data_IF_378705688416
#
_entry.id   IF_378705688416
#
_cell.length_a   1.000
_cell.length_b   1.000
_cell.length_c   1.000
_cell.angle_alpha   90.00
_cell.angle_beta   90.00
_cell.angle_gamma   90.00
#
_symmetry.space_group_name_H-M   'P 1'
#
loop_
_entity.id
_entity.type
_entity.pdbx_description
1 polymer ?
#
# COMPACT_ATOMS: atom_id res chain seq x y z
N UNK A 1 25.05 30.28 42.20
CA UNK A 1 24.13 29.60 42.28
C UNK A 1 23.56 29.85 40.50
N UNK A 2 23.86 28.91 39.34
CA UNK A 2 23.20 29.43 38.34
C UNK A 2 21.69 28.39 38.45
N UNK A 3 20.50 29.58 38.02
CA UNK A 3 19.31 28.35 37.37
C UNK A 3 19.08 29.03 36.04
N UNK A 4 19.01 27.80 35.54
CA UNK A 4 18.71 27.98 34.03
C UNK A 4 17.77 28.49 33.51
N UNK A 5 18.24 29.23 32.44
CA UNK A 5 17.11 30.21 31.35
C UNK A 5 16.91 28.92 30.29
N UNK A 6 16.07 27.99 30.59
CA UNK A 6 15.22 27.21 29.37
C UNK A 6 14.42 26.66 29.94
N UNK A 7 13.69 27.88 28.60
CA UNK A 7 12.05 28.01 28.39
C UNK A 7 11.78 28.31 27.18
N UNK A 8 12.97 28.99 26.49
CA UNK A 8 12.50 29.43 25.07
C UNK A 8 12.87 28.13 24.10
N UNK A 9 11.94 27.35 23.93
CA UNK A 9 11.94 26.78 22.79
C UNK A 9 11.33 25.36 22.84
N UNK A 10 10.02 25.25 22.75
CA UNK A 10 9.73 23.73 22.75
C UNK A 10 7.94 24.25 21.98
N UNK A 11 7.89 24.50 21.13
CA UNK A 11 6.49 24.80 20.10
C UNK A 11 5.89 23.56 20.19
N UNK A 12 5.06 22.90 20.52
CA UNK A 12 4.44 21.61 20.32
C UNK A 12 3.99 21.52 18.61
N UNK A 13 4.10 20.94 18.13
CA UNK A 13 4.08 20.36 16.92
C UNK A 13 2.96 19.85 16.48
N UNK A 14 1.89 20.36 16.40
CA UNK A 14 -0.05 19.87 16.09
C UNK A 14 -1.19 20.95 16.62
N UNK A 15 -0.59 22.09 17.14
CA UNK A 15 -1.43 23.30 17.71
C UNK A 15 -1.86 23.64 15.82
N UNK A 16 -2.90 23.74 15.22
CA UNK A 16 -2.77 24.64 13.93
C UNK A 16 -2.58 26.10 14.31
N UNK A 17 -2.25 26.27 13.27
CA UNK A 17 -1.42 28.19 13.03
C UNK A 17 -2.67 28.86 13.75
N UNK A 18 -2.62 29.15 14.73
CA UNK A 18 -3.65 30.59 15.24
C UNK A 18 -4.09 30.98 14.33
N UNK A 19 -5.37 31.47 14.16
CA UNK A 19 -5.88 32.14 12.80
C UNK A 19 -5.31 33.45 12.46
N UNK A 20 -4.67 33.71 11.59
CA UNK A 20 -4.23 34.52 11.26
C UNK A 20 -5.67 35.72 11.35
N UNK A 21 -5.55 36.58 11.85
CA UNK A 21 -6.84 37.60 12.46
C UNK A 21 -7.04 38.32 11.00
N UNK A 22 -7.22 37.75 10.43
CA UNK A 22 -7.70 38.74 8.96
C UNK A 22 -8.36 40.06 9.88
N UNK A 23 -7.60 41.04 9.54
CA UNK A 23 -7.82 42.60 9.61
C UNK A 23 -9.83 42.54 9.25
N UNK A 24 -10.58 42.36 9.98
CA UNK A 24 -12.14 42.99 10.02
C UNK A 24 -12.02 44.19 9.19
N UNK A 25 -12.42 44.07 8.12
CA UNK A 25 -12.21 45.41 7.14
C UNK A 25 -13.60 46.33 8.17
N UNK A 26 -12.81 47.73 8.41
CA UNK A 26 -13.61 48.47 8.70
C UNK A 26 -13.37 48.93 10.68
N UNK A 27 -12.81 47.75 11.37
CA UNK A 27 -11.92 48.02 12.66
C UNK A 27 -10.47 47.99 12.48
N UNK A 28 -10.57 49.16 13.55
CA UNK A 28 -8.82 49.66 13.60
C UNK A 28 -7.73 48.47 14.17
N UNK A 29 -7.06 48.36 13.60
CA UNK A 29 -5.20 47.62 13.83
C UNK A 29 -4.89 48.33 15.05
N UNK A 30 -4.11 47.36 15.61
CA UNK A 30 -3.12 47.98 16.78
C UNK A 30 -2.01 49.03 16.36
N UNK A 31 -1.35 49.33 15.10
CA UNK A 31 -1.11 50.24 14.55
C UNK A 31 -1.71 51.09 14.10
N UNK A 32 -3.05 51.81 13.58
CA UNK A 32 -3.62 53.11 13.85
C UNK A 32 -3.37 53.68 15.05
N UNK A 33 -3.10 54.83 14.57
CA UNK A 33 -3.66 56.30 15.67
C UNK A 33 -4.84 55.97 16.20
N UNK A 34 -5.01 56.20 17.32
CA UNK A 34 -6.36 57.05 17.94
C UNK A 34 -7.00 57.98 17.50
N UNK A 35 -8.51 57.74 17.58
CA UNK A 35 -8.68 59.61 16.95
C UNK A 35 -8.48 60.49 17.79
N UNK A 36 -8.13 61.95 17.57
CA UNK A 36 -7.80 62.99 18.10
C UNK A 36 -9.10 63.26 19.25
N UNK A 37 -10.06 63.02 18.61
CA UNK A 37 -11.45 63.90 19.90
C UNK A 37 -11.67 62.06 21.04
N UNK A 38 -10.42 60.99 20.90
CA UNK A 38 -10.78 60.39 21.79
C UNK A 38 -9.61 59.96 22.94
N UNK A 39 -8.48 60.61 22.34
CA UNK A 39 -7.35 60.84 23.12
C UNK A 39 -7.07 60.80 24.16
N UNK A 40 -8.01 62.31 24.62
CA UNK A 40 -8.31 62.56 26.55
C UNK A 40 -9.43 62.16 26.61
N UNK A 41 -10.17 61.43 26.09
CA UNK A 41 -11.72 60.72 26.61
C UNK A 41 -11.07 59.53 27.67
N UNK A 42 -11.06 59.62 29.08
CA UNK A 42 -11.77 59.02 29.76
C UNK A 42 -12.97 58.21 29.84
N UNK A 43 -13.47 57.08 30.16
CA UNK A 43 -14.70 56.74 30.85
C UNK A 43 -15.20 56.88 32.02
N UNK A 44 -15.93 57.82 32.07
CA UNK A 44 -16.79 58.02 33.81
C UNK A 44 -17.31 57.07 34.26
N UNK A 45 -16.82 56.46 34.89
CA UNK A 45 -18.10 55.11 36.16
C UNK A 45 -19.73 56.08 36.13
N UNK A 46 -20.50 55.16 35.42
CA UNK A 46 -22.09 56.00 36.30
C UNK A 46 -22.16 55.70 37.20
N UNK A 47 -23.12 56.50 38.33
CA UNK A 47 -23.57 56.30 39.59
C UNK A 47 -24.64 54.99 39.57
N UNK A 48 -24.41 55.00 40.71
CA UNK A 48 -24.72 53.66 41.56
C UNK A 48 -25.11 53.66 42.60
N UNK A 49 -26.46 53.22 42.69
CA UNK A 49 -27.02 52.58 44.03
C UNK A 49 -26.55 51.88 44.88
N UNK A 50 -26.45 52.06 46.25
CA UNK A 50 -25.48 50.74 46.98
C UNK A 50 -26.58 49.61 47.30
N UNK A 51 -28.06 50.40 47.42
CA UNK A 51 -29.02 49.31 47.43
C UNK A 51 -29.32 48.10 46.89
N UNK A 52 -29.49 48.75 45.47
CA UNK A 52 -29.97 47.74 44.01
C UNK A 52 -28.72 47.25 44.10
N UNK A 53 -27.59 48.03 43.94
CA UNK A 53 -25.94 47.32 43.04
C UNK A 53 -25.82 45.75 44.29
N UNK A 54 -25.97 45.77 45.75
CA UNK A 54 -26.18 44.77 46.84
C UNK A 54 -26.50 43.72 45.91
N UNK A 55 -28.01 43.95 45.83
CA UNK A 55 -29.18 42.91 45.56
C UNK A 55 -28.42 42.70 44.25
N UNK A 56 -28.37 43.19 43.20
CA UNK A 56 -27.59 42.57 41.77
C UNK A 56 -26.76 41.41 41.96
N UNK A 57 -25.49 42.04 43.32
CA UNK A 57 -24.79 41.46 43.40
C UNK A 57 -24.87 40.14 43.70
N UNK A 58 -25.46 40.24 44.67
CA UNK A 58 -26.58 38.51 45.26
C UNK A 58 -27.14 37.40 44.41
N UNK A 59 -27.58 38.21 43.51
CA UNK A 59 -28.85 37.31 42.78
C UNK A 59 -27.20 37.09 41.48
N UNK A 60 -26.51 37.90 40.82
CA UNK A 60 -25.67 37.18 40.07
C UNK A 60 -24.84 36.13 40.51
N UNK A 61 -23.93 36.68 42.22
CA UNK A 61 -23.45 35.33 42.73
C UNK A 61 -24.57 34.08 42.84
N UNK A 62 -25.83 33.53 43.36
CA UNK A 62 -26.64 32.75 43.14
C UNK A 62 -26.56 32.36 42.06
N UNK A 63 -27.27 32.89 40.71
CA UNK A 63 -27.03 32.65 39.29
C UNK A 63 -25.85 32.03 38.48
N UNK A 64 -24.90 32.33 38.88
CA UNK A 64 -23.79 32.18 38.59
C UNK A 64 -23.70 30.66 39.01
N UNK A 65 -23.71 30.58 40.50
CA UNK A 65 -23.53 29.36 41.48
C UNK A 65 -23.87 28.28 40.59
N UNK A 66 -25.92 28.48 40.26
CA UNK A 66 -26.35 27.41 39.45
C UNK A 66 -25.98 27.26 38.48
N UNK A 67 -25.76 28.30 37.64
CA UNK A 67 -25.28 28.32 36.13
C UNK A 67 -23.94 26.98 35.80
N UNK A 68 -22.76 27.29 37.04
CA UNK A 68 -21.67 26.82 37.41
C UNK A 68 -22.42 24.83 37.30
N UNK A 69 -23.04 24.82 38.58
CA UNK A 69 -23.34 23.45 38.81
C UNK A 69 -24.24 22.84 37.15
N UNK A 70 -25.12 23.59 36.99
CA UNK A 70 -25.63 22.84 35.55
C UNK A 70 -24.73 22.66 34.68
N UNK A 71 -23.30 23.54 34.50
CA UNK A 71 -22.16 23.36 33.30
C UNK A 71 -21.26 21.88 34.20
N UNK A 72 -21.35 21.47 35.04
CA UNK A 72 -20.96 20.73 35.82
C UNK A 72 -21.42 18.75 35.15
N UNK A 73 -22.94 18.83 35.47
CA UNK A 73 -24.02 18.25 35.47
C UNK A 73 -23.74 18.01 33.72
N UNK A 74 -23.33 18.94 32.90
CA UNK A 74 -23.36 18.87 31.41
C UNK A 74 -22.25 18.33 30.96
N UNK A 75 -21.17 18.42 31.82
CA UNK A 75 -19.65 18.43 31.52
C UNK A 75 -19.61 16.32 31.66
N UNK A 76 -20.35 16.10 32.56
CA UNK A 76 -20.22 14.86 33.43
C UNK A 76 -21.00 14.02 32.35
N UNK A 77 -21.97 14.30 31.84
CA UNK A 77 -22.98 13.81 30.86
C UNK A 77 -22.09 13.40 29.86
N UNK A 78 -21.41 14.37 29.19
CA UNK A 78 -20.63 14.57 27.79
C UNK A 78 -19.23 13.58 28.06
N UNK A 79 -18.87 13.38 29.24
CA UNK A 79 -17.54 12.58 29.69
C UNK A 79 -18.22 10.72 29.93
N UNK A 80 -19.23 11.18 30.47
CA UNK A 80 -20.56 9.70 30.27
C UNK A 80 -20.27 9.04 28.67
N UNK A 81 -20.95 9.84 28.26
CA UNK A 81 -21.47 9.40 26.65
C UNK A 81 -20.07 8.80 26.11
N UNK A 82 -19.03 9.64 26.15
CA UNK A 82 -17.99 9.36 25.77
C UNK A 82 -16.96 8.00 25.86
N UNK A 83 -17.16 7.80 27.20
CA UNK A 83 -16.74 6.76 27.95
C UNK A 83 -17.41 5.48 27.86
N UNK A 84 -19.29 5.47 27.42
CA UNK A 84 -20.22 4.82 26.76
C UNK A 84 -19.75 4.07 25.22
N UNK A 85 -19.50 5.65 24.32
CA UNK A 85 -18.87 5.23 23.13
C UNK A 85 -18.08 4.22 22.78
N UNK A 86 -16.79 4.33 24.11
CA UNK A 86 -15.54 3.93 23.46
C UNK A 86 -15.34 2.43 24.51
N UNK A 87 -16.19 2.31 25.32
CA UNK A 87 -15.53 1.29 26.17
C UNK A 87 -17.57 0.75 26.48
N UNK A 88 -18.53 1.20 26.28
CA UNK A 88 -19.52 0.73 26.99
C UNK A 88 -19.48 -0.52 26.47
N UNK A 89 -20.67 -1.51 27.16
CA UNK A 89 -21.18 -2.77 27.33
C UNK A 89 -21.85 -3.30 25.89
N UNK A 90 -22.46 -2.25 25.76
CA UNK A 90 -22.88 -2.35 24.35
C UNK A 90 -21.98 -1.99 22.92
N UNK A 91 -21.05 -1.68 23.02
CA UNK A 91 -20.12 -1.40 21.72
C UNK A 91 -19.33 -2.53 21.78
N UNK A 92 -18.74 -3.06 23.30
CA UNK A 92 -18.03 -4.15 23.40
C UNK A 92 -18.87 -5.58 23.00
N UNK A 93 -19.80 -5.74 22.80
CA UNK A 93 -20.77 -6.89 22.77
C UNK A 93 -21.05 -6.80 20.97
N UNK A 94 -20.71 -5.55 20.87
CA UNK A 94 -21.47 -5.19 18.76
C UNK A 94 -19.77 -5.39 18.34
N UNK A 95 -19.06 -5.38 18.64
CA UNK A 95 -17.33 -5.03 18.56
C UNK A 95 -16.95 -7.28 18.26
N UNK A 96 -18.01 -7.72 19.42
CA UNK A 96 -17.40 -9.21 19.77
C UNK A 96 -18.53 -9.90 18.56
N UNK A 97 -19.58 -9.47 18.36
CA UNK A 97 -20.42 -9.88 17.30
C UNK A 97 -20.00 -9.61 15.83
N UNK A 98 -19.03 -8.64 15.53
CA UNK A 98 -18.62 -8.36 14.42
C UNK A 98 -17.58 -8.65 13.79
N UNK A 99 -16.91 -8.58 15.08
CA UNK A 99 -15.44 -9.50 14.94
C UNK A 99 -15.49 -11.29 14.94
N UNK A 100 -17.23 -12.15 15.02
CA UNK A 100 -17.59 -13.40 15.02
C UNK A 100 -17.92 -13.80 13.51
N UNK A 101 -19.03 -12.41 13.09
CA UNK A 101 -19.41 -12.42 11.77
C UNK A 101 -18.16 -12.65 10.90
N UNK A 102 -16.87 -11.43 10.82
CA UNK A 102 -15.99 -11.42 10.34
C UNK A 102 -15.24 -12.73 9.97
N UNK A 103 -15.22 -13.72 11.22
CA UNK A 103 -14.55 -14.88 10.98
C UNK A 103 -15.31 -16.19 10.64
N UNK A 104 -16.55 -15.71 10.70
CA UNK A 104 -17.59 -16.60 9.84
C UNK A 104 -17.30 -16.18 8.44
N UNK A 105 -17.49 -15.52 7.64
CA UNK A 105 -17.08 -15.03 6.48
C UNK A 105 -15.80 -15.12 6.27
N UNK A 106 -15.31 -15.05 6.53
CA UNK A 106 -13.64 -15.34 6.31
C UNK A 106 -13.53 -17.18 6.06
N UNK A 107 -14.48 -17.49 7.02
CA UNK A 107 -14.20 -19.51 7.47
C UNK A 107 -14.96 -19.73 5.82
N UNK A 108 -15.94 -18.87 5.29
CA UNK A 108 -16.56 -19.42 4.32
C UNK A 108 -16.05 -19.05 3.34
N UNK A 109 -15.45 -17.97 3.20
CA UNK A 109 -14.27 -17.46 1.86
C UNK A 109 -13.36 -18.52 1.54
N UNK A 110 -12.85 -19.21 2.73
CA UNK A 110 -11.93 -20.44 2.65
C UNK A 110 -12.26 -21.09 2.03
N UNK A 111 -13.75 -22.17 2.99
CA UNK A 111 -13.88 -22.69 2.29
C UNK A 111 -14.58 -22.79 0.79
N UNK A 112 -15.31 -21.66 0.16
CA UNK A 112 -15.59 -21.77 -0.87
C UNK A 112 -14.19 -21.71 -1.92
N UNK A 113 -12.83 -20.89 -1.50
CA UNK A 113 -11.68 -20.84 -2.22
C UNK A 113 -11.10 -22.63 -2.43
N UNK A 114 -11.33 -22.74 -1.78
CA UNK A 114 -11.09 -24.47 -1.36
C UNK A 114 -12.02 -25.16 -2.80
N UNK A 115 -13.21 -25.08 -2.77
CA UNK A 115 -14.01 -25.51 -3.61
C UNK A 115 -13.75 -25.69 -4.87
N UNK A 116 -13.28 -24.05 -5.32
CA UNK A 116 -12.70 -23.66 -6.64
C UNK A 116 -11.36 -24.17 -6.94
N UNK A 117 -10.51 -24.02 -5.42
CA UNK A 117 -9.18 -25.08 -6.26
C UNK A 117 -9.57 -26.41 -6.98
N UNK A 118 -10.02 -26.95 -6.02
CA UNK A 118 -10.65 -28.61 -6.44
C UNK A 118 -11.02 -28.47 -7.86
N UNK A 119 -12.01 -27.94 -8.40
CA UNK A 119 -12.37 -27.62 -9.58
C UNK A 119 -11.43 -26.67 -10.34
N UNK A 120 -10.70 -25.95 -10.42
CA UNK A 120 -9.50 -25.57 -10.93
C UNK A 120 -8.51 -26.86 -11.42
N UNK A 121 -7.91 -27.27 -10.13
CA UNK A 121 -7.21 -28.84 -10.43
C UNK A 121 -7.87 -29.65 -11.53
N UNK A 122 -8.81 -30.35 -11.44
CA UNK A 122 -9.49 -30.78 -12.13
C UNK A 122 -9.62 -30.46 -13.90
N UNK A 123 -9.62 -29.18 -14.09
CA UNK A 123 -9.97 -28.63 -14.78
C UNK A 123 -8.06 -28.81 -15.77
N UNK A 124 -7.46 -27.96 -15.23
CA UNK A 124 -5.86 -28.71 -15.43
C UNK A 124 -5.13 -29.94 -15.77
N UNK A 125 -5.98 -31.03 -15.33
CA UNK A 125 -5.74 -32.35 -15.00
C UNK A 125 -6.14 -32.62 -17.11
N UNK A 126 -7.40 -32.10 -16.99
CA UNK A 126 -8.13 -32.36 -18.45
C UNK A 126 -7.16 -31.49 -19.24
N UNK A 127 -7.39 -30.66 -19.09
CA UNK A 127 -5.76 -29.34 -19.90
C UNK A 127 -4.35 -30.02 -20.27
N UNK A 128 -4.17 -30.72 -19.75
CA UNK A 128 -2.81 -31.21 -19.29
C UNK A 128 -2.79 -32.88 -20.42
N UNK A 129 -4.16 -33.61 -20.08
CA UNK A 129 -4.13 -34.32 -21.14
C UNK A 129 -4.07 -34.80 -22.38
N UNK A 130 -5.30 -33.32 -22.83
CA UNK A 130 -5.34 -32.68 -23.67
C UNK A 130 -4.16 -32.18 -25.04
N UNK A 131 -3.03 -31.31 -24.05
CA UNK A 131 -1.98 -31.30 -24.72
C UNK A 131 -0.80 -32.09 -24.44
N UNK A 132 -0.74 -33.13 -23.74
CA UNK A 132 -0.38 -34.87 -24.18
C UNK A 132 -0.76 -35.23 -25.69
N UNK A 133 -1.76 -35.30 -25.63
CA UNK A 133 -2.06 -35.87 -27.43
C UNK A 133 -1.71 -34.81 -28.48
N UNK A 134 -1.93 -33.38 -28.18
CA UNK A 134 -1.55 -32.57 -29.23
C UNK A 134 0.02 -32.60 -29.24
N UNK A 135 0.65 -32.85 -28.15
CA UNK A 135 2.19 -32.78 -28.53
C UNK A 135 2.47 -34.48 -28.84
N UNK A 136 1.77 -35.45 -28.81
CA UNK A 136 1.98 -36.73 -29.30
C UNK A 136 1.77 -36.85 -30.81
N UNK A 137 0.38 -35.84 -31.12
CA UNK A 137 0.16 -35.91 -32.70
C UNK A 137 1.14 -34.89 -33.67
N UNK A 138 1.83 -33.67 -33.09
CA UNK A 138 2.93 -32.60 -33.23
C UNK A 138 4.52 -33.73 -33.41
N UNK A 139 4.84 -34.59 -32.41
CA UNK A 139 5.66 -35.44 -32.89
C UNK A 139 5.90 -36.27 -33.56
N UNK A 140 4.62 -36.98 -33.60
CA UNK A 140 4.27 -38.37 -34.58
C UNK A 140 4.25 -37.52 -36.07
N UNK A 141 4.08 -36.04 -36.56
CA UNK A 141 4.04 -35.30 -37.86
C UNK A 141 5.25 -34.82 -38.05
N UNK A 142 6.16 -34.78 -36.99
CA UNK A 142 7.43 -34.42 -36.91
C UNK A 142 8.27 -35.21 -37.78
N UNK A 143 8.05 -36.38 -36.89
CA UNK A 143 8.67 -37.43 -37.18
C UNK A 143 8.09 -38.09 -38.75
N UNK A 144 7.59 -37.54 -39.13
CA UNK A 144 6.74 -37.96 -40.26
C UNK A 144 7.98 -37.14 -41.86
N UNK A 145 7.91 -36.01 -41.34
CA UNK A 145 8.83 -34.60 -41.94
C UNK A 145 10.24 -35.36 -42.05
N UNK A 146 11.03 -35.36 -40.86
CA UNK A 146 12.54 -36.00 -40.53
C UNK A 146 12.76 -37.15 -41.09
N UNK A 147 12.01 -37.53 -41.45
CA UNK A 147 11.83 -39.46 -42.35
C UNK A 147 12.48 -38.93 -44.10
N UNK A 148 11.25 -38.49 -44.41
CA UNK A 148 10.88 -37.80 -45.55
C UNK A 148 12.03 -37.03 -46.12
N UNK A 149 12.68 -35.80 -44.91
CA UNK A 149 13.84 -35.26 -45.18
C UNK A 149 15.06 -35.93 -45.40
N UNK A 150 15.16 -36.84 -44.41
CA UNK A 150 16.61 -37.94 -44.76
C UNK A 150 16.23 -38.84 -45.61
N UNK A 151 15.34 -39.47 -46.35
CA UNK A 151 15.06 -39.84 -47.97
C UNK A 151 15.34 -39.14 -48.97
N UNK A 152 14.98 -37.80 -48.92
CA UNK A 152 15.82 -36.92 -49.78
C UNK A 152 17.23 -36.57 -50.15
N UNK A 153 17.34 -36.50 -48.75
CA UNK A 153 19.11 -36.50 -48.59
C UNK A 153 20.05 -37.12 -48.87
N UNK A 154 19.63 -38.62 -48.52
CA UNK A 154 20.10 -40.12 -48.67
C UNK A 154 19.97 -39.95 -50.40
N UNK A 155 18.96 -40.13 -50.85
CA UNK A 155 18.60 -39.86 -52.72
C UNK A 155 20.25 -38.84 -53.14
N UNK A 156 20.26 -37.24 -52.50
CA UNK A 156 20.73 -36.51 -53.12
C UNK A 156 22.41 -36.89 -52.68
N UNK A 157 22.51 -37.69 -51.69
CA UNK A 157 24.01 -38.06 -51.78
C UNK A 157 24.29 -39.07 -52.16
N UNK A 158 23.63 -40.17 -52.69
CA UNK A 158 23.28 -41.55 -53.84
C UNK A 158 24.06 -40.76 -55.32
N UNK A 159 22.80 -40.04 -55.48
CA UNK A 159 23.22 -39.47 -56.58
C UNK A 159 24.71 -38.85 -57.54
N UNK A 160 25.28 -38.15 -55.84
CA UNK A 160 26.31 -37.25 -55.91
C UNK A 160 27.69 -38.35 -55.96
N UNK A 161 27.35 -39.98 -55.41
CA UNK A 161 27.89 -41.02 -55.50
C UNK A 161 27.99 -41.08 -57.22
N UNK A 162 26.97 -41.31 -57.91
CA UNK A 162 26.85 -42.26 -59.03
C UNK A 162 27.26 -41.14 -60.45
N UNK A 163 27.15 -39.51 -59.50
CA UNK A 163 28.09 -38.46 -60.33
C UNK A 163 29.13 -38.37 -60.40
N UNK A 164 29.86 -38.94 -59.41
CA UNK A 164 31.64 -39.17 -59.12
C UNK A 164 31.70 -40.63 -60.06
N UNK A 165 30.96 -41.77 -60.58
CA UNK A 165 31.64 -42.28 -61.02
C UNK A 165 31.98 -41.77 -62.66
N UNK A 166 30.35 -40.76 -63.01
CA UNK A 166 30.92 -40.80 -64.57
C UNK A 166 31.62 -39.20 -64.72
N UNK A 167 32.29 -39.02 -63.67
CA UNK A 167 33.40 -37.70 -63.88
C UNK A 167 34.71 -38.40 -63.91
N UNK A 168 35.06 -39.48 -65.06
CA UNK A 168 36.48 -39.44 -65.67
C UNK A 168 36.89 -37.66 -65.33
N UNK A 169 38.38 -37.99 -64.85
CA UNK A 169 39.29 -36.59 -64.97
C UNK A 169 39.52 -35.77 -66.08
N UNK A 170 38.94 -34.56 -65.82
CA UNK A 170 38.95 -33.59 -66.73
C UNK A 170 38.83 -32.45 -66.61
N UNK A 171 40.30 -31.25 -66.54
CA UNK A 171 40.73 -30.09 -66.69
C UNK A 171 39.60 -28.96 -65.68
N UNK A 172 40.72 -28.43 -64.97
CA UNK A 172 40.06 -26.86 -64.34
C UNK A 172 40.67 -26.26 -65.31
N UNK A 173 39.70 -25.01 -65.43
CA UNK A 173 39.69 -23.59 -65.47
C UNK A 173 39.22 -22.76 -64.79
N UNK A 174 40.43 -21.31 -64.74
CA UNK A 174 40.38 -20.60 -63.83
C UNK A 174 38.84 -19.57 -63.20
N UNK A 175 38.99 -19.44 -62.03
CA UNK A 175 38.24 -17.85 -61.35
C UNK A 175 38.19 -16.11 -62.39
N UNK A 176 37.18 -15.92 -62.29
CA UNK A 176 37.96 -13.99 -61.78
C UNK A 176 36.17 -14.36 -61.42
N UNK A 177 35.86 -13.00 -60.81
CA UNK A 177 36.26 -11.80 -59.65
C UNK A 177 34.95 -11.89 -58.40
N UNK A 178 35.46 -11.54 -57.19
CA UNK A 178 34.47 -11.65 -55.93
C UNK A 178 34.19 -10.01 -55.48
N UNK A 179 33.21 -9.75 -55.66
CA UNK A 179 32.46 -8.78 -55.40
C UNK A 179 32.58 -8.54 -53.34
N UNK A 180 32.95 -8.03 -52.91
CA UNK A 180 33.13 -8.08 -51.37
C UNK A 180 31.80 -6.95 -50.95
N UNK A 181 31.06 -7.54 -50.52
CA UNK A 181 29.74 -6.64 -49.48
C UNK A 181 29.57 -7.30 -48.35
N UNK A 182 30.06 -7.03 -47.91
CA UNK A 182 29.38 -6.78 -46.07
C UNK A 182 28.81 -7.47 -45.88
N UNK A 183 29.29 -8.42 -44.82
CA UNK A 183 28.78 -9.13 -43.05
C UNK A 183 27.69 -8.76 -42.81
N UNK A 184 27.09 -9.62 -42.12
CA UNK A 184 26.81 -10.04 -40.88
C UNK A 184 24.82 -10.29 -41.04
N UNK A 185 24.57 -11.34 -42.09
CA UNK A 185 23.33 -12.15 -41.48
C UNK A 185 23.52 -12.29 -39.71
N UNK A 186 22.94 -12.15 -39.28
CA UNK A 186 23.05 -12.48 -37.55
C UNK A 186 22.35 -13.87 -37.16
N UNK A 187 23.41 -14.67 -37.13
CA UNK A 187 22.26 -15.59 -36.33
C UNK A 187 22.01 -15.06 -34.73
N UNK A 188 20.44 -14.76 -34.81
CA UNK A 188 20.18 -14.01 -33.64
C UNK A 188 19.13 -14.12 -33.54
N UNK A 189 18.22 -14.80 -32.63
CA UNK A 189 16.65 -14.72 -32.07
C UNK A 189 15.36 -15.66 -32.65
N UNK A 190 16.15 -16.86 -32.96
CA UNK A 190 14.87 -18.13 -31.91
C UNK A 190 15.27 -18.38 -30.32
N UNK A 191 14.35 -18.04 -29.91
CA UNK A 191 14.54 -18.76 -28.19
C UNK A 191 15.36 -17.39 -27.25
N UNK A 192 14.59 -16.10 -27.13
CA UNK A 192 14.24 -15.43 -25.85
C UNK A 192 13.64 -14.52 -25.70
N UNK A 193 11.86 -14.99 -26.61
CA UNK A 193 10.44 -14.71 -25.97
C UNK A 193 9.32 -15.10 -24.89
N UNK A 194 9.97 -16.69 -24.93
CA UNK A 194 9.01 -17.21 -23.54
C UNK A 194 10.01 -17.74 -22.33
N UNK A 195 11.05 -17.04 -21.86
CA UNK A 195 11.92 -17.30 -21.00
C UNK A 195 11.82 -16.35 -19.81
N UNK A 196 11.72 -15.06 -20.71
CA UNK A 196 11.50 -13.73 -19.60
C UNK A 196 10.00 -13.36 -19.21
N UNK A 197 8.92 -13.87 -19.26
CA UNK A 197 7.98 -13.72 -19.22
C UNK A 197 7.31 -14.80 -17.77
N UNK A 198 8.24 -15.95 -17.61
CA UNK A 198 7.94 -16.68 -17.01
C UNK A 198 9.08 -16.23 -15.53
N UNK A 199 10.46 -15.56 -16.27
CA UNK A 199 10.95 -15.19 -15.28
C UNK A 199 10.24 -13.88 -14.08
N UNK A 200 9.75 -13.18 -14.80
CA UNK A 200 8.63 -12.06 -13.93
C UNK A 200 7.68 -12.60 -12.98
N UNK A 201 7.24 -13.60 -13.45
CA UNK A 201 6.20 -14.09 -12.75
C UNK A 201 6.69 -15.11 -11.92
N UNK A 202 8.22 -15.43 -11.70
CA UNK A 202 8.54 -16.38 -10.78
C UNK A 202 8.94 -15.04 -9.47
N UNK A 203 9.81 -14.39 -10.12
CA UNK A 203 10.10 -13.00 -9.20
C UNK A 203 8.93 -12.48 -8.84
N UNK A 204 7.97 -12.50 -9.14
CA UNK A 204 6.74 -11.92 -8.39
C UNK A 204 5.63 -12.88 -7.38
N UNK A 205 6.18 -14.07 -7.61
CA UNK A 205 5.96 -14.88 -6.66
C UNK A 205 6.90 -15.30 -5.34
N UNK A 206 8.10 -15.09 -5.76
CA UNK A 206 9.39 -15.11 -4.32
C UNK A 206 8.94 -13.61 -3.33
N UNK A 207 8.84 -12.71 -4.28
CA UNK A 207 8.58 -11.59 -3.38
C UNK A 207 6.90 -11.17 -2.98
N UNK A 208 5.82 -12.09 -2.93
CA UNK A 208 4.94 -11.66 -1.80
C UNK A 208 4.98 -12.99 -1.19
N UNK A 209 5.99 -13.63 -0.13
CA UNK A 209 6.39 -14.53 0.21
C UNK A 209 7.17 -14.24 1.79
N UNK A 210 7.94 -13.31 1.40
CA UNK A 210 8.90 -12.75 2.24
C UNK A 210 8.65 -10.92 2.76
N UNK A 211 7.17 -10.86 2.94
CA UNK A 211 6.52 -9.26 3.46
C UNK A 211 5.49 -9.81 4.43
N UNK A 212 5.41 -11.02 4.95
CA UNK A 212 4.29 -11.01 5.98
C UNK A 212 5.03 -11.70 7.63
N UNK A 213 6.36 -12.29 7.20
CA UNK A 213 6.79 -12.68 8.61
C UNK A 213 7.70 -12.14 9.25
N UNK A 214 8.47 -10.71 8.52
CA UNK A 214 8.87 -9.55 9.24
C UNK A 214 8.30 -8.77 9.78
N UNK A 215 6.77 -9.12 9.77
CA UNK A 215 5.88 -7.81 10.97
C UNK A 215 5.83 -8.79 11.95
N UNK A 216 5.46 -9.94 11.93
CA UNK A 216 4.88 -10.84 13.27
C UNK A 216 6.37 -11.39 13.98
N UNK A 217 7.73 -10.97 13.44
CA UNK A 217 8.89 -11.15 14.52
C UNK A 217 9.36 -9.52 15.16
N UNK A 218 8.59 -8.49 14.34
CA UNK A 218 8.80 -7.04 14.92
C UNK A 218 7.54 -7.15 16.19
N UNK A 219 6.94 -7.60 16.41
CA UNK A 219 5.52 -7.82 16.93
C UNK A 219 5.88 -8.86 18.63
N UNK A 220 6.69 -9.87 17.49
CA UNK A 220 7.13 -10.80 19.01
C UNK A 220 8.46 -10.09 19.91
N UNK A 221 9.05 -9.04 19.39
CA UNK A 221 9.95 -8.89 19.81
C UNK A 221 9.32 -7.67 20.66
N UNK A 222 8.92 -6.93 20.38
CA UNK A 222 7.90 -5.80 21.52
C UNK A 222 7.06 -6.37 22.67
N UNK A 223 6.93 -7.62 22.04
CA UNK A 223 6.20 -8.52 23.78
C UNK A 223 6.93 -9.05 24.12
N UNK A 224 8.34 -9.26 24.19
CA UNK A 224 9.62 -9.96 25.04
C UNK A 224 9.81 -8.68 25.64
N UNK A 225 9.78 -7.49 25.03
CA UNK A 225 10.63 -6.50 25.90
C UNK A 225 9.90 -5.70 27.00
N UNK A 226 8.42 -6.38 27.21
CA UNK A 226 7.73 -5.67 28.07
C UNK A 226 7.45 -6.62 28.90
N UNK A 227 8.35 -7.63 29.24
CA UNK A 227 8.37 -8.46 30.33
C UNK A 227 9.89 -9.10 30.89
N UNK A 228 10.59 -7.89 31.40
CA UNK A 228 11.22 -7.51 32.39
C UNK A 228 10.66 -7.18 33.73
N UNK A 229 10.63 -8.27 34.80
CA UNK A 229 11.02 -8.00 35.95
C UNK A 229 11.83 -6.98 36.64
N UNK A 230 11.57 -5.94 36.77
CA UNK A 230 12.81 -5.08 37.68
C UNK A 230 12.50 -5.25 38.72
N UNK A 231 12.98 -6.26 39.74
CA UNK A 231 12.82 -6.33 40.94
C UNK A 231 14.33 -5.25 41.60
N UNK A 232 13.84 -5.12 43.06
CA UNK A 232 14.88 -4.85 43.97
C UNK A 232 15.62 -3.57 43.57
N UNK A 233 16.37 -2.55 44.17
CA UNK A 233 16.69 -2.10 45.28
C UNK A 233 16.19 -0.73 46.00
#
# INVERSE_FOLDING_TARGET
MFRALSALGARPMGLPPAPFLLPVRCRKTRHDPPAKSKVGRVATPPAVDPAEFFVLTERYRQYRQTVRALRLEFVSEVRKKVHEARTGVLAERKALEDAAEHRELMAWNQAENQRLRELRMARLRQEAREQERRQAEEAARQAREAQAWAQLKEREVLQLQVGRVSRGWGCRPRTPPVPRVLRAARWGRWGHGYLQSWKRVALSLDAGLAGEDLEEEACRESACQARRPGGES
#
